data_IF_343926520803
#
_entry.id   IF_343926520803
#
_cell.length_a   1.000
_cell.length_b   1.000
_cell.length_c   1.000
_cell.angle_alpha   90.00
_cell.angle_beta   90.00
_cell.angle_gamma   90.00
#
_symmetry.space_group_name_H-M   'P 1'
#
loop_
_entity.id
_entity.type
_entity.pdbx_description
1 polymer ?
#
# COMPACT_ATOMS: atom_id res chain seq x y z
N UNK A 1 20.35 -18.44 6.30
CA UNK A 1 19.33 -18.76 6.54
C UNK A 1 19.05 -17.65 7.21
N UNK A 2 17.84 -16.52 6.95
CA UNK A 2 17.08 -15.77 7.14
C UNK A 2 16.51 -16.02 8.63
N UNK A 3 16.76 -15.53 9.73
CA UNK A 3 16.05 -16.28 10.75
C UNK A 3 14.26 -15.28 10.74
N UNK A 4 13.86 -16.02 11.45
CA UNK A 4 12.19 -15.37 10.98
C UNK A 4 12.13 -14.27 11.99
N UNK A 5 11.53 -13.52 11.85
CA UNK A 5 10.69 -12.18 11.60
C UNK A 5 9.35 -12.45 12.48
N UNK A 6 9.84 -11.85 14.17
CA UNK A 6 8.55 -12.11 15.09
C UNK A 6 7.71 -11.61 15.30
N UNK A 7 6.39 -12.19 14.94
CA UNK A 7 5.33 -11.49 14.75
C UNK A 7 4.49 -10.09 15.63
N UNK A 8 5.12 -9.92 16.54
CA UNK A 8 4.71 -9.08 17.94
C UNK A 8 4.98 -7.71 17.86
N UNK A 9 5.98 -7.07 17.19
CA UNK A 9 6.61 -6.00 16.94
C UNK A 9 5.78 -5.26 15.64
N UNK A 10 5.07 -5.84 14.69
CA UNK A 10 4.42 -5.71 13.25
C UNK A 10 3.20 -4.16 13.14
N UNK A 11 2.45 -5.17 14.24
CA UNK A 11 1.36 -4.72 14.53
C UNK A 11 1.16 -3.21 15.56
N UNK A 12 2.23 -3.06 16.12
CA UNK A 12 2.25 -1.77 17.03
C UNK A 12 3.01 -0.83 16.10
N UNK A 13 3.84 -0.65 15.23
CA UNK A 13 4.33 0.24 14.19
C UNK A 13 3.10 0.35 13.44
N UNK A 14 2.51 -0.56 12.74
CA UNK A 14 1.36 -0.34 11.22
C UNK A 14 0.09 0.79 12.18
N UNK A 15 -0.09 0.49 13.36
CA UNK A 15 -0.86 1.28 14.21
C UNK A 15 -0.46 2.65 14.46
N UNK A 16 0.90 2.75 14.71
CA UNK A 16 1.52 3.95 14.90
C UNK A 16 1.33 4.95 13.81
N UNK A 17 1.96 4.06 12.98
CA UNK A 17 1.81 5.21 11.22
C UNK A 17 0.30 5.37 11.18
N UNK A 18 -1.06 4.06 11.20
CA UNK A 18 -1.88 4.51 10.64
C UNK A 18 -2.81 6.06 11.36
N UNK A 19 -2.53 6.31 12.28
CA UNK A 19 -3.11 7.02 13.55
C UNK A 19 -1.62 8.10 13.26
N UNK A 20 -0.54 8.30 12.66
CA UNK A 20 -0.05 10.09 12.46
C UNK A 20 -0.91 10.68 11.43
N UNK A 21 -0.75 11.76 11.67
CA UNK A 21 -1.62 12.76 11.01
C UNK A 21 -0.49 13.04 9.52
N UNK A 22 -0.82 12.90 8.42
CA UNK A 22 -0.23 13.40 7.44
C UNK A 22 -0.04 12.35 6.42
N UNK A 23 0.12 10.83 6.81
CA UNK A 23 0.59 9.68 6.06
C UNK A 23 -0.74 8.54 5.46
N UNK A 24 -2.02 9.16 5.74
CA UNK A 24 -2.71 8.87 4.97
C UNK A 24 -2.88 8.77 3.29
N UNK A 25 -2.71 9.62 2.70
CA UNK A 25 -2.04 9.49 1.38
C UNK A 25 -1.36 8.75 1.07
N UNK A 26 -0.14 8.53 1.84
CA UNK A 26 1.02 7.83 1.27
C UNK A 26 0.50 6.39 1.46
N UNK A 27 -0.23 6.53 2.55
CA UNK A 27 -0.38 4.60 2.89
C UNK A 27 -1.47 4.17 2.41
N UNK A 28 -2.69 4.81 1.72
CA UNK A 28 -2.99 4.72 0.50
C UNK A 28 -2.94 4.69 -0.54
N UNK A 29 -1.79 5.66 -1.28
CA UNK A 29 -0.85 5.51 -2.53
C UNK A 29 -0.40 4.00 -2.32
N UNK A 30 0.72 4.10 -1.29
CA UNK A 30 0.95 2.49 -1.09
C UNK A 30 0.50 1.47 -1.29
N UNK A 31 -0.96 1.30 -0.65
CA UNK A 31 -1.78 0.31 -0.77
C UNK A 31 -2.24 0.19 -2.48
N UNK A 32 -2.49 1.26 -3.03
CA UNK A 32 -2.72 0.89 -4.18
C UNK A 32 -1.39 0.28 -5.07
N UNK A 33 -0.60 0.51 -5.13
CA UNK A 33 0.71 0.35 -5.78
C UNK A 33 0.98 -1.46 -5.24
N UNK A 34 0.50 -2.06 -4.04
CA UNK A 34 0.62 -3.64 -4.24
C UNK A 34 -1.09 -3.92 -4.68
N UNK A 35 -1.89 -3.34 -4.78
CA UNK A 35 -2.86 -4.09 -5.19
C UNK A 35 -2.76 -4.29 -6.73
N UNK A 36 -1.95 -3.16 -7.22
CA UNK A 36 -2.42 -3.36 -8.74
C UNK A 36 -0.82 -4.17 -9.09
N UNK A 37 0.35 -3.98 -8.60
CA UNK A 37 0.89 -5.06 -8.80
C UNK A 37 0.98 -6.89 -8.45
N UNK A 38 -0.48 -6.74 -7.73
CA UNK A 38 -0.89 -7.93 -7.51
C UNK A 38 -1.56 -8.25 -8.75
N UNK A 39 -2.44 -7.79 -9.69
CA UNK A 39 -3.29 -7.81 -10.57
C UNK A 39 -2.04 -8.01 -11.43
N UNK A 40 -1.46 -7.29 -11.88
CA UNK A 40 -0.54 -7.50 -13.23
C UNK A 40 0.30 -8.45 -13.19
N UNK A 41 0.33 -8.92 -11.88
CA UNK A 41 1.19 -10.33 -12.05
C UNK A 41 0.16 -11.63 -11.86
N UNK A 42 -1.10 -11.17 -11.60
CA UNK A 42 -2.11 -12.90 -12.01
C UNK A 42 -2.03 -13.01 -13.93
N UNK A 43 -2.28 -11.22 -14.05
CA UNK A 43 -2.81 -11.25 -15.41
C UNK A 43 -1.70 -11.37 -16.31
N UNK A 44 -0.54 -11.23 -16.65
CA UNK A 44 0.90 -10.99 -17.31
C UNK A 44 1.40 -12.65 -17.01
N UNK A 45 1.26 -13.27 -15.83
CA UNK A 45 1.95 -14.50 -15.95
C UNK A 45 3.73 -14.61 -14.70
N UNK A 46 4.13 -13.29 -15.23
CA UNK A 46 5.31 -13.24 -15.06
C UNK A 46 5.65 -12.05 -14.06
N UNK A 47 6.54 -12.30 -12.87
CA UNK A 47 6.90 -11.82 -12.20
C UNK A 47 7.99 -10.88 -12.27
N UNK A 48 7.83 -9.67 -12.29
CA UNK A 48 9.51 -8.53 -12.49
C UNK A 48 8.95 -7.44 -11.34
N UNK A 49 10.08 -7.00 -10.74
CA UNK A 49 10.22 -6.27 -9.44
C UNK A 49 9.62 -5.11 -9.89
N UNK A 50 9.06 -4.26 -9.31
CA UNK A 50 8.32 -2.86 -9.76
C UNK A 50 8.74 -1.55 -8.86
N UNK A 51 9.42 -0.48 -9.47
CA UNK A 51 9.66 0.69 -8.47
C UNK A 51 8.34 1.47 -7.82
N UNK A 52 8.30 1.79 -6.73
CA UNK A 52 7.53 2.59 -6.07
C UNK A 52 8.31 4.06 -6.44
N UNK A 53 7.52 4.61 -7.09
CA UNK A 53 7.89 6.10 -7.94
C UNK A 53 6.59 6.93 -7.07
N UNK A 54 6.84 7.65 -6.25
CA UNK A 54 6.35 8.68 -5.75
C UNK A 54 5.96 9.99 -6.96
N UNK A 55 5.02 10.30 -6.93
CA UNK A 55 5.18 11.37 -8.08
C UNK A 55 3.72 12.89 -7.48
N UNK A 56 3.81 12.71 -6.09
CA UNK A 56 3.29 13.66 -5.75
C UNK A 56 4.23 14.21 -4.21
N UNK A 57 4.53 15.54 -4.26
CA UNK A 57 5.04 16.00 -2.95
C UNK A 57 4.91 15.19 -1.50
N UNK A 58 3.47 14.87 -1.31
CA UNK A 58 3.39 13.94 -0.08
C UNK A 58 3.94 12.80 -0.13
N UNK A 59 4.01 11.96 -1.27
CA UNK A 59 4.23 10.71 -1.44
C UNK A 59 6.12 10.66 -1.28
N UNK A 60 6.78 11.94 -1.73
CA UNK A 60 8.37 12.18 -1.79
C UNK A 60 8.40 12.47 -0.31
N UNK A 61 7.64 12.97 0.29
CA UNK A 61 7.99 13.45 1.58
C UNK A 61 7.74 11.84 2.74
N UNK A 62 7.19 11.36 2.32
CA UNK A 62 6.64 10.32 3.07
C UNK A 62 8.00 9.21 3.05
N UNK A 63 8.51 9.17 1.80
CA UNK A 63 9.35 8.53 1.04
C UNK A 63 10.81 9.05 2.05
N UNK A 64 11.03 9.94 2.52
CA UNK A 64 12.10 10.70 3.57
C UNK A 64 11.59 10.02 4.99
N UNK A 65 10.21 10.09 5.31
CA UNK A 65 9.47 9.64 6.76
C UNK A 65 10.57 8.25 7.29
N UNK A 66 10.87 8.05 8.55
CA UNK A 66 11.87 6.91 8.93
C UNK A 66 10.85 5.66 9.14
N UNK A 67 9.46 6.01 9.39
CA UNK A 67 8.74 5.25 10.02
C UNK A 67 7.96 4.81 8.80
N UNK A 68 7.73 5.66 7.64
CA UNK A 68 7.15 4.83 6.39
C UNK A 68 8.05 4.21 5.70
N UNK A 69 9.28 4.22 5.28
CA UNK A 69 10.28 3.57 5.52
C UNK A 69 10.88 2.04 5.62
N UNK A 70 10.30 2.37 7.72
CA UNK A 70 10.15 0.99 8.06
C UNK A 70 9.45 0.06 8.01
N UNK A 71 8.26 0.64 7.40
CA UNK A 71 6.99 -0.41 7.69
C UNK A 71 7.41 -1.16 5.62
N UNK A 72 7.77 -0.05 4.69
CA UNK A 72 8.27 -0.68 3.92
C UNK A 72 9.21 -1.86 3.77
N UNK A 73 10.01 -1.93 4.49
CA UNK A 73 10.93 -3.11 4.82
C UNK A 73 10.06 -4.34 5.47
N UNK A 74 9.24 -3.59 6.41
CA UNK A 74 8.73 -4.96 6.86
C UNK A 74 7.09 -5.79 6.39
N UNK A 75 7.03 -5.25 4.82
CA UNK A 75 6.09 -5.44 3.48
C UNK A 75 6.89 -6.02 3.00
N UNK A 76 7.99 -5.97 3.10
CA UNK A 76 9.14 -6.43 2.42
C UNK A 76 9.62 -6.44 1.52
N UNK A 77 9.62 -4.88 1.14
CA UNK A 77 9.93 -4.47 -0.17
C UNK A 77 11.43 -3.64 0.12
N UNK A 78 12.03 -3.52 -1.30
CA UNK A 78 13.59 -3.85 -1.27
C UNK A 78 13.68 -2.06 -1.21
N UNK A 79 15.12 -1.73 -0.55
CA UNK A 79 15.21 0.01 -0.88
C UNK A 79 16.40 0.11 -2.10
N UNK A 80 16.63 1.35 -2.93
CA UNK A 80 17.23 1.49 -4.07
C UNK A 80 18.68 1.02 -3.02
N UNK A 81 19.28 -0.20 -4.30
CA UNK A 81 20.67 -0.32 -4.03
C UNK A 81 21.80 0.34 -4.13
N UNK A 82 21.94 1.20 -4.28
CA UNK A 82 22.98 2.12 -4.60
C UNK A 82 22.79 3.69 -5.11
N UNK A 83 23.54 4.53 -5.50
CA UNK A 83 23.33 5.79 -5.99
C UNK A 83 22.78 5.58 -7.57
N UNK A 84 22.68 4.42 -8.43
CA UNK A 84 22.50 4.48 -9.42
C UNK A 84 20.70 3.88 -9.04
N UNK A 85 19.74 3.12 -8.23
CA UNK A 85 18.70 3.33 -7.66
C UNK A 85 18.06 4.62 -7.27
N UNK A 86 17.04 4.73 -7.76
CA UNK A 86 16.67 6.15 -6.84
C UNK A 86 15.51 5.55 -5.92
N UNK A 87 14.47 4.55 -6.29
CA UNK A 87 13.19 4.27 -6.17
C UNK A 87 13.21 2.71 -4.91
N UNK A 88 12.57 2.56 -3.80
CA UNK A 88 12.33 1.18 -3.46
C UNK A 88 11.58 0.39 -4.74
N UNK A 89 11.38 -0.40 -4.24
CA UNK A 89 11.03 -2.21 -4.88
C UNK A 89 10.18 -2.88 -4.52
N UNK A 90 8.95 -2.98 -4.98
CA UNK A 90 8.29 -4.56 -4.80
C UNK A 90 9.17 -5.52 -5.63
N UNK A 91 9.77 -6.33 -4.57
CA UNK A 91 10.54 -7.78 -5.48
C UNK A 91 9.61 -8.71 -6.38
N UNK A 92 10.09 -9.43 -7.10
CA UNK A 92 9.56 -10.12 -7.94
C UNK A 92 8.92 -10.99 -7.38
N UNK A 93 9.57 -11.83 -6.17
CA UNK A 93 9.59 -12.88 -5.39
C UNK A 93 8.18 -12.99 -4.58
N UNK A 94 7.50 -11.26 -4.26
CA UNK A 94 6.54 -11.22 -3.31
C UNK A 94 4.98 -11.69 -4.62
N UNK A 95 4.53 -12.74 -3.94
CA UNK A 95 3.04 -13.38 -4.95
C UNK A 95 2.25 -12.24 -4.51
N UNK A 96 1.14 -12.70 -5.19
CA UNK A 96 -0.13 -11.34 -5.61
C UNK A 96 -0.82 -12.04 -4.19
N UNK A 97 -1.19 -13.01 -3.60
CA UNK A 97 -1.78 -13.20 -2.23
C UNK A 97 -0.69 -12.55 -1.40
N UNK A 98 0.67 -12.40 -1.26
CA UNK A 98 1.11 -11.78 -0.29
C UNK A 98 1.05 -10.44 -0.35
N UNK A 99 1.28 -9.39 -1.37
CA UNK A 99 0.62 -8.30 -2.07
C UNK A 99 -0.67 -7.98 -1.24
N UNK A 100 -1.62 -8.80 -1.97
CA UNK A 100 -2.93 -8.35 -1.27
C UNK A 100 -2.90 -8.20 0.05
N UNK A 101 -2.29 -9.78 0.74
CA UNK A 101 -2.32 -9.33 2.41
C UNK A 101 -1.11 -8.17 2.62
N UNK A 102 -0.24 -7.46 2.25
CA UNK A 102 0.19 -6.82 2.56
C UNK A 102 -0.81 -5.04 2.81
N UNK A 103 -1.10 -4.90 1.63
CA UNK A 103 -2.12 -4.05 1.14
C UNK A 103 -3.54 -4.03 1.61
N UNK A 104 -4.12 -5.11 2.45
CA UNK A 104 -4.99 -5.33 3.55
C UNK A 104 -4.24 -4.77 5.08
N UNK A 105 -3.24 -5.18 5.36
CA UNK A 105 -2.53 -5.19 6.40
C UNK A 105 -2.23 -2.99 6.75
N UNK A 106 -2.33 -2.34 5.97
CA UNK A 106 -2.25 -0.90 5.94
C UNK A 106 -3.74 -0.61 5.98
N UNK A 107 -4.77 -1.22 5.45
CA UNK A 107 -5.73 -0.95 5.48
C UNK A 107 -6.71 -0.34 6.92
N UNK A 108 -6.46 0.78 7.15
CA UNK A 108 -7.01 1.08 8.82
C UNK A 108 -8.68 1.37 8.07
N UNK A 109 -9.49 0.75 8.83
CA UNK A 109 -11.24 0.99 8.69
C UNK A 109 -11.30 2.36 8.50
N UNK A 110 -12.16 2.41 7.63
CA UNK A 110 -12.48 3.78 6.97
C UNK A 110 -13.73 3.89 8.28
N UNK A 111 -14.23 4.58 9.09
CA UNK A 111 -15.05 4.97 9.54
C UNK A 111 -16.42 5.42 8.32
N UNK A 112 -16.17 5.84 7.26
CA UNK A 112 -16.95 6.58 6.40
C UNK A 112 -16.84 5.44 5.19
N UNK A 113 -17.41 4.12 5.22
CA UNK A 113 -18.16 3.00 4.11
C UNK A 113 -19.78 3.98 4.38
N UNK A 114 -19.75 5.05 4.25
CA UNK A 114 -21.09 5.39 3.94
C UNK A 114 -21.61 4.33 2.41
N UNK A 115 -22.75 3.88 3.18
CA UNK A 115 -23.70 3.40 1.48
C UNK A 115 -23.92 3.93 0.79
N UNK A 116 -23.49 4.15 -0.28
CA UNK A 116 -24.58 4.60 -1.51
C UNK A 116 -25.88 3.81 -1.67
N UNK A 117 -26.51 4.37 -1.15
CA UNK A 117 -27.70 4.37 -0.94
C UNK A 117 -28.39 4.88 -3.21
N UNK A 118 -29.03 3.08 -3.63
CA UNK A 118 -28.97 3.92 -4.99
C UNK A 118 -30.12 5.27 -5.04
N UNK A 119 -29.73 5.64 -6.46
CA UNK A 119 -30.78 6.71 -6.36
C UNK A 119 -31.93 6.46 -6.65
N UNK A 120 -33.06 6.51 -5.49
CA UNK A 120 -34.31 6.34 -5.89
C UNK A 120 -35.15 6.54 -7.52
N UNK A 121 -36.21 5.80 -7.55
CA UNK A 121 -36.51 6.23 -8.77
C UNK A 121 -37.29 7.56 -9.35
N UNK A 122 -36.85 7.54 -10.43
CA UNK A 122 -37.61 9.29 -10.82
C UNK A 122 -39.47 9.70 -10.82
N UNK A 123 -39.61 10.56 -9.93
CA UNK A 123 -40.75 10.71 -9.51
C UNK A 123 -41.54 10.75 -10.81
N UNK A 124 -42.10 10.72 -11.32
CA UNK A 124 -43.28 10.59 -12.22
C UNK A 124 -44.12 12.09 -11.86
N UNK A 125 -44.25 12.73 -13.00
CA UNK A 125 -45.36 13.62 -12.88
C UNK A 125 -46.72 13.52 -12.37
N UNK A 126 -47.03 14.51 -11.37
CA UNK A 126 -48.72 13.77 -10.88
C UNK A 126 -49.43 15.11 -11.96
N UNK A 127 -50.22 14.26 -12.93
CA UNK A 127 -51.13 15.38 -13.68
C UNK A 127 -52.28 15.95 -12.35
#
# INVERSE_FOLDING_TARGET
>A
LAKGMDPVGSCGILCHLLLSPGLAGPLRWLQNCLRRAAGDREEDGVSHPVPLVPLTEENEDAMEDRRFRNLLWQLGLRPPASEQESFWRIPAALTPQQLRRAAASIAHRDPSGSPQDPPGPPRCPQD
#
